data_IF_335947490920
#
_entry.id   IF_335947490920
#
_cell.length_a   1.000
_cell.length_b   1.000
_cell.length_c   1.000
_cell.angle_alpha   90.00
_cell.angle_beta   90.00
_cell.angle_gamma   90.00
#
_symmetry.space_group_name_H-M   'P 1'
#
loop_
_entity.id
_entity.type
_entity.pdbx_description
1 polymer ?
#
# COMPACT_ATOMS: atom_id res chain seq x y z
N UNK A 1 24.69 -11.82 -12.91
CA UNK A 1 24.42 -10.14 -12.09
C UNK A 1 25.61 -9.07 -12.09
N UNK A 2 25.20 -8.15 -13.26
CA UNK A 2 26.15 -6.80 -13.40
C UNK A 2 25.76 -6.13 -11.69
N UNK A 3 26.91 -6.12 -11.16
CA UNK A 3 26.94 -5.00 -9.95
C UNK A 3 27.52 -3.55 -10.51
N UNK A 4 26.71 -3.16 -10.70
CA UNK A 4 27.21 -1.50 -11.30
C UNK A 4 27.22 -0.60 -10.19
N UNK A 5 28.19 -0.42 -9.49
CA UNK A 5 28.60 0.28 -8.22
C UNK A 5 27.86 2.36 -8.89
N UNK A 6 26.66 1.91 -9.27
CA UNK A 6 26.67 3.81 -9.62
C UNK A 6 25.16 3.90 -8.89
N UNK A 7 25.03 4.63 -8.04
CA UNK A 7 23.84 5.32 -7.65
C UNK A 7 22.44 5.31 -8.75
N UNK A 8 21.41 3.75 -8.26
CA UNK A 8 20.39 4.05 -8.15
C UNK A 8 19.69 4.35 -8.08
N UNK A 9 18.63 5.12 -8.50
CA UNK A 9 17.22 5.74 -7.62
C UNK A 9 16.57 4.35 -6.90
N UNK A 10 17.01 4.51 -5.49
CA UNK A 10 16.35 3.39 -4.91
C UNK A 10 15.54 2.76 -5.08
N UNK A 11 15.58 1.71 -5.90
CA UNK A 11 14.08 0.71 -5.88
C UNK A 11 14.25 0.45 -4.57
N UNK A 12 13.13 0.46 -4.01
CA UNK A 12 12.55 -0.05 -2.76
C UNK A 12 12.54 -1.51 -2.79
N UNK A 13 13.12 -2.10 -2.01
CA UNK A 13 13.05 -3.52 -1.47
C UNK A 13 11.89 -4.29 -1.93
N UNK A 14 10.92 -3.34 -1.76
CA UNK A 14 9.17 -3.63 -2.08
C UNK A 14 9.40 -3.93 -3.51
N UNK A 15 9.80 -3.23 -4.25
CA UNK A 15 9.72 -3.43 -5.88
C UNK A 15 10.61 -4.28 -6.40
N UNK A 16 11.66 -5.17 -5.53
CA UNK A 16 12.32 -5.99 -6.24
C UNK A 16 11.45 -7.08 -5.76
N UNK A 17 10.99 -7.36 -4.71
CA UNK A 17 9.75 -8.29 -4.63
C UNK A 17 8.78 -8.23 -4.92
N UNK A 18 8.21 -7.57 -5.50
CA UNK A 18 6.90 -7.67 -6.42
C UNK A 18 7.57 -7.90 -7.37
N UNK A 19 8.87 -8.11 -7.97
CA UNK A 19 9.50 -8.40 -9.12
C UNK A 19 9.89 -10.18 -9.27
N UNK A 20 9.85 -10.77 -7.68
CA UNK A 20 10.59 -11.66 -7.71
C UNK A 20 11.87 -12.26 -7.37
N UNK A 21 12.43 -10.66 -7.54
CA UNK A 21 14.13 -10.69 -7.75
C UNK A 21 14.77 -10.58 -6.55
N UNK A 22 15.41 -12.08 -6.10
CA UNK A 22 15.79 -12.16 -5.01
C UNK A 22 16.76 -10.70 -4.39
N UNK A 23 16.74 -10.01 -3.10
CA UNK A 23 17.25 -9.21 -3.01
C UNK A 23 17.99 -9.09 -1.50
N UNK A 24 19.58 -8.50 -1.34
CA UNK A 24 19.78 -8.33 -0.04
C UNK A 24 20.47 -7.01 0.37
N UNK A 25 20.14 -6.40 0.92
CA UNK A 25 20.35 -4.84 1.49
C UNK A 25 21.51 -4.80 3.05
N UNK A 26 22.14 -4.00 3.13
CA UNK A 26 23.19 -3.74 4.18
C UNK A 26 24.33 -5.59 4.12
N UNK A 27 24.55 -5.39 2.83
CA UNK A 27 25.74 -6.94 3.06
C UNK A 27 26.81 -6.29 3.20
N UNK A 28 27.54 -5.22 3.10
CA UNK A 28 28.65 -4.80 3.81
C UNK A 28 29.26 -4.67 2.60
N UNK A 29 30.43 -3.74 2.86
CA UNK A 29 31.71 -3.71 1.94
C UNK A 29 32.22 -5.01 1.23
N UNK A 30 32.45 -5.66 1.92
CA UNK A 30 33.13 -7.48 1.91
C UNK A 30 32.59 -7.53 -0.12
N UNK A 31 31.48 -7.23 0.25
CA UNK A 31 30.89 -8.05 -1.50
C UNK A 31 31.45 -6.73 -2.10
N UNK A 32 32.00 -5.92 -2.15
CA UNK A 32 32.35 -4.63 -3.14
C UNK A 32 34.14 -5.96 -3.29
N UNK A 33 34.91 -6.19 -2.52
CA UNK A 33 36.27 -6.98 -3.06
C UNK A 33 35.79 -8.43 -3.21
N UNK A 34 34.61 -9.00 -3.65
CA UNK A 34 34.71 -9.92 -4.41
C UNK A 34 34.97 -10.26 -5.75
N UNK A 35 36.04 -11.06 -6.34
CA UNK A 35 36.69 -11.40 -7.54
C UNK A 35 35.26 -11.33 -8.79
N UNK A 36 35.68 -11.00 -9.57
CA UNK A 36 34.76 -11.25 -11.17
C UNK A 36 34.66 -12.83 -11.35
N UNK A 37 33.55 -12.92 -11.33
CA UNK A 37 33.28 -14.63 -11.49
C UNK A 37 32.81 -15.57 -10.62
N UNK A 38 33.21 -14.79 -9.30
CA UNK A 38 32.67 -15.86 -7.89
C UNK A 38 31.64 -15.93 -7.55
N UNK A 39 31.63 -17.21 -7.73
CA UNK A 39 29.70 -18.27 -7.67
C UNK A 39 29.45 -17.68 -6.21
N UNK A 40 28.06 -17.05 -6.14
CA UNK A 40 27.42 -16.79 -5.15
C UNK A 40 25.89 -17.20 -5.31
N UNK A 41 25.31 -17.80 -3.79
CA UNK A 41 24.21 -18.16 -3.34
C UNK A 41 23.74 -17.20 -3.00
N UNK A 42 22.67 -16.49 -3.18
CA UNK A 42 22.19 -15.08 -2.65
C UNK A 42 20.45 -16.08 -1.70
N UNK A 43 20.60 -15.87 -0.62
CA UNK A 43 18.98 -16.51 -0.07
C UNK A 43 18.37 -14.63 0.72
N UNK A 44 17.58 -14.66 -0.11
CA UNK A 44 16.75 -13.64 0.12
C UNK A 44 15.66 -13.42 1.18
N UNK A 45 15.21 -14.46 1.64
CA UNK A 45 14.68 -15.30 2.87
C UNK A 45 15.46 -15.05 4.22
N UNK A 46 16.69 -15.82 3.92
CA UNK A 46 17.36 -15.54 5.23
C UNK A 46 18.27 -14.44 4.96
N UNK A 47 17.84 -13.07 4.57
CA UNK A 47 19.00 -12.54 4.58
C UNK A 47 20.68 -12.60 4.27
N UNK A 48 20.99 -13.64 3.67
CA UNK A 48 22.69 -14.38 3.84
C UNK A 48 22.36 -14.87 2.20
N UNK A 49 24.66 -13.88 2.55
CA UNK A 49 25.03 -14.46 1.30
C UNK A 49 26.01 -15.59 1.40
N UNK A 50 25.68 -16.72 0.80
CA UNK A 50 27.18 -17.49 0.63
C UNK A 50 28.08 -17.35 -0.24
N UNK A 51 29.58 -17.09 -0.36
CA UNK A 51 30.24 -16.73 -1.09
C UNK A 51 30.79 -18.32 -1.23
N UNK A 52 31.25 -18.74 -2.86
CA UNK A 52 32.12 -20.18 -2.93
C UNK A 52 31.05 -21.20 -1.98
N UNK A 53 30.25 -21.65 -2.18
CA UNK A 53 29.16 -22.41 -1.17
C UNK A 53 29.22 -23.93 -1.76
N UNK A 54 29.56 -24.44 -0.74
CA UNK A 54 29.85 -26.20 -1.10
C UNK A 54 28.50 -26.58 -2.01
N UNK A 55 28.68 -28.12 -2.21
CA UNK A 55 27.52 -28.74 -3.36
C UNK A 55 26.40 -29.01 -2.57
N UNK A 56 26.85 -29.24 -1.21
CA UNK A 56 25.66 -29.81 -0.01
C UNK A 56 24.67 -28.66 0.27
N UNK A 57 25.27 -27.20 0.73
CA UNK A 57 24.95 -25.82 0.30
C UNK A 57 23.52 -25.17 -1.01
N UNK A 58 24.29 -25.39 -2.12
CA UNK A 58 23.75 -25.47 -3.30
C UNK A 58 22.76 -26.40 -3.51
N UNK A 59 22.65 -27.96 -3.04
CA UNK A 59 22.13 -28.82 -3.40
C UNK A 59 20.99 -28.52 -2.19
N UNK A 60 21.07 -28.43 -1.27
CA UNK A 60 19.95 -27.50 0.02
C UNK A 60 18.99 -26.72 -0.87
N UNK A 61 19.65 -25.31 -1.57
CA UNK A 61 19.31 -24.29 -1.84
C UNK A 61 18.15 -24.55 -3.34
N UNK A 62 18.77 -26.01 -4.08
CA UNK A 62 18.09 -25.88 -4.68
C UNK A 62 16.92 -26.69 -4.93
N UNK A 63 16.62 -27.65 -3.92
CA UNK A 63 15.65 -28.46 -2.67
C UNK A 63 14.70 -27.57 -2.41
N UNK A 64 15.06 -26.37 -1.58
CA UNK A 64 13.82 -25.49 -1.21
C UNK A 64 13.74 -24.52 -2.40
N UNK A 65 14.38 -24.29 -3.00
CA UNK A 65 13.76 -23.38 -4.04
C UNK A 65 12.86 -24.36 -5.17
N UNK A 66 13.00 -25.73 -5.45
CA UNK A 66 11.74 -26.44 -5.98
C UNK A 66 10.49 -26.48 -5.30
N UNK A 67 10.58 -26.96 -3.91
CA UNK A 67 9.75 -26.77 -3.04
C UNK A 67 8.68 -25.94 -3.13
N UNK A 68 9.40 -25.14 -3.15
CA UNK A 68 8.80 -23.58 -2.98
C UNK A 68 7.99 -23.24 -4.52
N UNK A 69 8.47 -23.32 -5.20
CA UNK A 69 7.98 -23.47 -6.98
C UNK A 69 6.87 -24.17 -6.77
N UNK A 70 6.80 -25.49 -6.54
CA UNK A 70 6.14 -26.58 -6.63
C UNK A 70 4.74 -25.61 -5.18
N UNK A 71 4.60 -25.23 -4.32
CA UNK A 71 3.96 -24.73 -3.48
C UNK A 71 3.16 -23.42 -4.16
N UNK A 72 4.15 -22.24 -4.36
CA UNK A 72 3.35 -21.61 -5.56
C UNK A 72 2.48 -21.84 -6.62
N UNK A 73 2.79 -22.90 -7.44
CA UNK A 73 1.76 -23.76 -8.40
C UNK A 73 0.65 -24.16 -7.72
N UNK A 74 0.52 -25.18 -6.69
CA UNK A 74 -0.24 -25.48 -6.44
C UNK A 74 -1.33 -23.95 -5.40
N UNK A 75 -0.91 -23.23 -5.03
CA UNK A 75 -1.59 -22.11 -4.45
C UNK A 75 -2.09 -21.48 -5.62
N UNK A 76 -1.42 -21.46 -6.82
CA UNK A 76 -2.21 -20.39 -7.71
C UNK A 76 -2.89 -21.36 -8.43
N UNK A 77 -3.18 -22.57 -8.44
CA UNK A 77 -4.41 -23.25 -8.64
C UNK A 77 -5.45 -23.32 -8.13
N UNK A 78 -5.35 -22.41 -6.51
CA UNK A 78 -6.50 -22.34 -5.98
C UNK A 78 -6.67 -20.93 -5.37
N UNK A 79 -6.22 -20.13 -6.09
CA UNK A 79 -6.33 -18.71 -5.74
C UNK A 79 -7.37 -17.87 -5.68
N UNK A 80 -8.98 -18.59 -6.41
CA UNK A 80 -9.90 -18.33 -6.31
C UNK A 80 -10.94 -18.98 -5.18
N UNK A 81 -10.09 -19.65 -4.51
CA UNK A 81 -10.99 -20.79 -3.71
C UNK A 81 -10.87 -19.70 -2.34
N UNK A 82 -12.63 -19.93 -2.10
CA UNK A 82 -12.49 -18.80 -0.57
C UNK A 82 -11.38 -19.09 0.47
N UNK A 83 -11.24 -18.27 0.97
CA UNK A 83 -9.75 -18.48 2.22
C UNK A 83 -10.60 -18.58 3.58
N UNK A 84 -11.00 -19.67 3.82
CA UNK A 84 -11.71 -20.24 5.31
C UNK A 84 -10.39 -20.75 6.50
N UNK A 85 -10.98 -20.45 7.74
CA UNK A 85 -10.24 -20.74 8.99
C UNK A 85 -10.49 -22.07 9.19
N UNK A 86 -9.68 -22.84 9.94
CA UNK A 86 -10.17 -24.43 10.61
C UNK A 86 -11.24 -24.30 11.12
N UNK A 87 -11.99 -23.25 11.78
CA UNK A 87 -13.21 -23.42 12.12
C UNK A 87 -14.62 -23.33 10.70
N UNK A 88 -14.34 -22.93 9.83
CA UNK A 88 -14.77 -22.69 8.80
C UNK A 88 -15.00 -21.58 7.91
N UNK A 89 -14.49 -20.47 9.09
CA UNK A 89 -15.22 -19.01 8.67
C UNK A 89 -14.21 -18.49 7.80
N UNK A 90 -15.06 -17.82 6.75
CA UNK A 90 -14.59 -17.28 5.40
C UNK A 90 -13.75 -15.36 5.75
N UNK A 91 -12.60 -15.46 4.93
CA UNK A 91 -11.97 -14.41 5.17
C UNK A 91 -11.64 -13.79 3.76
N UNK A 92 -12.44 -12.48 3.52
CA UNK A 92 -11.88 -12.26 2.41
C UNK A 92 -10.32 -11.70 2.38
N UNK A 93 -9.90 -11.90 0.88
CA UNK A 93 -8.37 -11.98 0.97
C UNK A 93 -8.46 -10.60 -0.25
N UNK A 94 -7.83 -9.57 0.11
CA UNK A 94 -7.74 -8.16 -0.56
C UNK A 94 -6.29 -7.51 -1.00
N UNK A 95 -6.44 -6.86 -2.16
CA UNK A 95 -5.08 -6.90 -2.95
C UNK A 95 -4.30 -5.09 -2.28
N UNK A 96 -3.32 -4.82 -2.17
CA UNK A 96 -2.93 -3.50 -1.93
C UNK A 96 -2.59 -3.04 -3.25
N UNK A 97 -2.89 -2.26 -3.96
CA UNK A 97 -2.42 -1.41 -5.16
C UNK A 97 -1.87 0.28 -4.84
N UNK A 98 -1.35 0.34 -5.87
CA UNK A 98 -1.16 2.20 -6.29
C UNK A 98 -1.46 3.17 -7.13
N UNK A 99 -1.95 2.38 -8.12
CA UNK A 99 -2.66 2.56 -9.61
C UNK A 99 -3.21 1.82 -10.06
N UNK A 100 -4.11 1.92 -10.99
CA UNK A 100 -5.39 1.46 -11.98
C UNK A 100 -4.64 0.78 -12.95
N UNK A 101 -3.77 0.50 -13.10
CA UNK A 101 -2.90 -0.44 -13.56
C UNK A 101 -2.51 -1.75 -12.91
N UNK A 102 -2.71 -1.80 -11.50
CA UNK A 102 -2.81 -3.01 -10.86
C UNK A 102 -3.72 -3.51 -10.58
N UNK A 103 -4.74 -3.08 -11.20
CA UNK A 103 -6.36 -3.90 -10.45
C UNK A 103 -6.33 -5.46 -11.39
N UNK A 104 -6.31 -5.39 -12.62
CA UNK A 104 -6.13 -6.63 -13.42
C UNK A 104 -5.29 -7.61 -13.16
N UNK A 105 -4.07 -7.45 -12.69
CA UNK A 105 -3.30 -8.14 -12.35
C UNK A 105 -3.61 -8.56 -10.79
N UNK A 106 -3.96 -8.18 -9.93
CA UNK A 106 -4.46 -7.98 -8.53
C UNK A 106 -5.64 -9.31 -8.88
N UNK A 107 -6.77 -9.08 -9.70
CA UNK A 107 -7.76 -9.94 -9.81
C UNK A 107 -7.87 -11.12 -10.29
N UNK A 108 -6.23 -11.17 -11.32
CA UNK A 108 -5.87 -12.55 -11.79
C UNK A 108 -5.35 -13.23 -10.95
N UNK A 109 -5.16 -12.61 -9.78
CA UNK A 109 -4.11 -13.31 -8.62
C UNK A 109 -4.87 -13.93 -7.84
N UNK A 110 -6.35 -13.33 -7.39
CA UNK A 110 -7.30 -13.85 -6.73
C UNK A 110 -8.07 -13.00 -6.03
N UNK A 111 -7.69 -11.52 -6.19
CA UNK A 111 -8.39 -10.60 -5.09
C UNK A 111 -9.61 -10.20 -5.16
N UNK A 112 -10.14 -10.48 -4.07
CA UNK A 112 -11.73 -10.73 -3.37
C UNK A 112 -12.00 -8.75 -3.90
N UNK A 113 -11.00 -7.95 -3.44
CA UNK A 113 -11.57 -6.27 -4.03
C UNK A 113 -9.76 -6.12 -3.56
N UNK A 114 -10.05 -4.78 -3.28
CA UNK A 114 -8.83 -4.00 -2.95
C UNK A 114 -8.85 -3.34 -1.81
N UNK A 115 -8.13 -3.92 -0.66
CA UNK A 115 -7.87 -3.31 0.70
C UNK A 115 -7.27 -2.38 0.90
N UNK A 116 -6.40 -2.04 -0.21
CA UNK A 116 -5.73 -0.89 0.23
C UNK A 116 -5.38 -0.14 -1.42
N UNK A 117 -6.20 1.31 -1.73
CA UNK A 117 -5.42 1.94 -2.57
C UNK A 117 -4.56 2.92 -1.96
N UNK A 118 -3.39 3.07 -2.40
CA UNK A 118 -2.50 4.07 -1.67
C UNK A 118 -2.31 5.40 -2.96
N UNK A 119 -3.35 6.20 -2.33
CA UNK A 119 -3.33 6.96 -3.57
C UNK A 119 -2.01 8.12 -3.38
N UNK A 120 -1.39 7.99 -2.45
CA UNK A 120 -0.07 8.61 -2.90
C UNK A 120 0.79 8.54 -3.97
N UNK A 121 0.65 7.30 -4.62
CA UNK A 121 1.58 7.01 -5.53
C UNK A 121 0.77 7.65 -6.75
N UNK A 122 -0.42 8.20 -6.32
CA UNK A 122 -0.67 8.71 -7.79
C UNK A 122 -0.50 10.09 -8.37
N UNK A 123 -0.03 11.10 -6.62
CA UNK A 123 0.71 12.26 -6.51
C UNK A 123 2.07 12.19 -6.54
N UNK A 124 2.68 11.03 -6.18
CA UNK A 124 3.66 11.03 -6.48
C UNK A 124 4.32 10.90 -8.11
N UNK A 125 3.39 10.53 -8.86
CA UNK A 125 3.63 10.42 -9.79
C UNK A 125 3.49 11.30 -11.33
N UNK A 126 3.22 12.42 -10.66
CA UNK A 126 3.14 13.86 -11.24
C UNK A 126 3.84 14.83 -10.83
N UNK A 127 4.55 15.87 -11.85
CA UNK A 127 5.46 17.14 -11.60
C UNK A 127 4.91 18.36 -10.60
N UNK A 128 3.06 18.28 -10.48
CA UNK A 128 2.16 19.03 -10.05
C UNK A 128 1.28 18.02 -9.30
N UNK A 129 0.62 18.96 -8.31
CA UNK A 129 -0.49 18.18 -7.64
C UNK A 129 -1.09 17.95 -8.83
N UNK A 130 -1.94 16.77 -8.69
CA UNK A 130 -2.74 16.36 -9.99
C UNK A 130 -4.54 17.16 -9.38
N UNK A 131 -5.03 17.83 -10.17
CA UNK A 131 -6.23 18.68 -10.01
C UNK A 131 -7.22 16.99 -9.74
N UNK A 132 -8.37 17.57 -9.41
CA UNK A 132 -9.93 16.86 -9.12
C UNK A 132 -9.99 16.12 -10.32
N UNK A 133 -10.04 17.15 -11.25
CA UNK A 133 -10.35 15.58 -13.02
C UNK A 133 -9.08 14.46 -13.21
N UNK A 134 -8.03 15.15 -12.72
CA UNK A 134 -6.93 14.07 -13.03
C UNK A 134 -7.55 12.45 -11.87
N UNK A 135 -7.92 12.99 -10.43
CA UNK A 135 -7.55 12.49 -9.43
C UNK A 135 -8.94 11.38 -9.81
N UNK A 136 -10.10 11.98 -10.28
CA UNK A 136 -11.32 11.48 -10.90
C UNK A 136 -11.04 10.01 -12.00
N UNK A 137 -10.61 11.20 -12.72
CA UNK A 137 -10.33 9.59 -14.29
C UNK A 137 -9.84 8.49 -13.32
N UNK A 138 -8.43 8.51 -12.94
CA UNK A 138 -7.58 7.48 -12.02
C UNK A 138 -8.78 6.31 -11.43
N UNK A 139 -9.46 7.00 -10.27
CA UNK A 139 -10.21 6.40 -9.18
C UNK A 139 -11.31 5.83 -9.77
N UNK A 140 -11.78 6.34 -10.96
CA UNK A 140 -13.05 5.65 -11.89
C UNK A 140 -12.30 4.53 -12.91
N UNK A 141 -11.18 4.67 -13.26
CA UNK A 141 -10.70 3.21 -13.65
C UNK A 141 -10.10 2.17 -12.52
N UNK A 142 -9.99 2.44 -11.58
CA UNK A 142 -9.85 1.80 -10.57
C UNK A 142 -11.62 1.04 -10.15
N UNK A 143 -12.30 1.26 -10.13
CA UNK A 143 -13.02 1.30 -9.73
C UNK A 143 -14.05 0.29 -11.30
N UNK A 144 -13.87 0.94 -12.08
CA UNK A 144 -14.00 0.05 -13.30
C UNK A 144 -13.95 -1.18 -13.58
N UNK A 145 -12.34 -1.38 -13.44
CA UNK A 145 -11.56 -2.49 -13.40
C UNK A 145 -11.91 -3.82 -12.86
N UNK A 146 -12.40 -2.97 -11.27
CA UNK A 146 -12.94 -4.35 -10.10
C UNK A 146 -14.21 -4.41 -10.56
N UNK A 147 -15.15 -4.41 -11.46
CA UNK A 147 -16.26 -5.02 -11.46
C UNK A 147 -17.16 -5.11 -10.93
N UNK A 148 -17.16 -4.17 -9.35
CA UNK A 148 -18.18 -4.13 -8.49
C UNK A 148 -17.66 -4.68 -7.04
N UNK A 149 -16.42 -5.26 -7.25
CA UNK A 149 -15.77 -5.54 -6.22
C UNK A 149 -15.66 -4.16 -4.78
N UNK A 150 -14.97 -4.56 -3.87
CA UNK A 150 -15.06 -3.48 -2.33
C UNK A 150 -13.79 -2.91 -3.12
N UNK A 151 -13.78 -2.00 -3.04
CA UNK A 151 -12.70 -0.93 -2.81
C UNK A 151 -12.25 0.00 -1.59
N UNK A 152 -11.24 0.04 -1.47
CA UNK A 152 -10.88 1.11 0.11
C UNK A 152 -9.83 1.94 -0.47
N UNK A 153 -10.14 3.23 -0.41
CA UNK A 153 -9.44 4.35 -0.69
C UNK A 153 -8.98 5.00 0.27
N UNK A 154 -7.69 4.96 0.63
CA UNK A 154 -6.49 5.30 1.43
C UNK A 154 -6.29 7.12 0.95
N UNK A 155 -6.80 7.93 1.97
CA UNK A 155 -6.75 9.39 1.43
C UNK A 155 -4.96 9.94 1.68
N UNK A 156 -4.83 10.89 1.02
CA UNK A 156 -3.31 11.17 0.77
C UNK A 156 -2.47 10.85 2.07
N UNK A 157 -1.98 9.96 1.98
CA UNK A 157 -0.39 10.30 3.07
C UNK A 157 1.15 10.42 2.49
N UNK A 158 1.05 11.49 2.72
CA UNK A 158 2.86 12.64 2.60
C UNK A 158 3.04 12.61 3.73
N UNK A 159 4.68 12.97 3.66
CA UNK A 159 4.97 13.88 4.87
C UNK A 159 6.15 12.36 5.12
N UNK A 160 7.01 12.58 6.01
CA UNK A 160 8.08 12.01 6.89
C UNK A 160 9.33 11.72 5.48
N UNK A 161 8.89 10.34 4.94
CA UNK A 161 9.66 9.48 3.73
C UNK A 161 9.09 9.52 2.23
N UNK A 162 7.59 10.48 2.38
CA UNK A 162 7.13 10.64 1.02
C UNK A 162 6.97 11.65 0.91
N UNK A 163 8.13 12.33 0.21
CA UNK A 163 8.43 14.05 0.10
C UNK A 163 7.53 14.29 -1.45
N UNK A 164 6.27 15.22 -1.51
CA UNK A 164 6.28 15.64 -2.77
C UNK A 164 7.25 16.74 -3.15
N UNK A 165 7.74 17.34 -4.66
CA UNK A 165 8.40 17.92 -4.93
C UNK A 165 7.40 19.78 -4.55
N UNK A 166 6.34 19.37 -5.27
CA UNK A 166 5.65 20.57 -5.55
C UNK A 166 4.66 21.05 -3.51
N UNK A 167 4.82 20.06 -2.78
CA UNK A 167 4.35 20.46 -1.53
C UNK A 167 5.16 20.15 -0.68
N UNK A 168 6.48 21.36 -0.29
CA UNK A 168 7.36 21.26 0.71
C UNK A 168 7.14 21.27 1.94
N UNK A 169 7.67 19.96 2.85
CA UNK A 169 7.07 20.12 4.24
C UNK A 169 8.24 20.50 4.80
N UNK A 170 8.34 21.22 6.20
CA UNK A 170 9.17 21.58 7.09
C UNK A 170 10.00 20.76 7.44
N UNK A 171 11.28 20.22 7.44
CA UNK A 171 12.20 19.30 8.09
C UNK A 171 11.66 18.89 9.32
N UNK A 172 11.39 18.00 10.26
CA UNK A 172 11.41 17.21 11.09
C UNK A 172 12.68 16.90 11.71
N UNK A 173 12.89 16.31 12.91
CA UNK A 173 13.66 15.62 13.48
C UNK A 173 12.90 13.91 13.85
N UNK A 174 11.33 13.80 13.90
CA UNK A 174 10.71 12.87 13.49
C UNK A 174 9.64 12.55 12.90
N UNK A 175 10.14 12.87 11.33
CA UNK A 175 8.70 12.58 9.93
C UNK A 175 7.86 12.24 10.50
N UNK A 176 7.92 11.16 11.21
CA UNK A 176 6.84 10.14 11.28
C UNK A 176 5.40 10.58 12.64
N UNK A 177 6.33 11.24 13.47
CA UNK A 177 5.53 11.83 14.69
C UNK A 177 4.74 13.07 14.25
N UNK A 178 5.57 13.67 13.25
CA UNK A 178 5.71 14.62 12.50
C UNK A 178 3.68 15.36 11.73
N UNK A 179 4.27 16.02 11.02
CA UNK A 179 3.25 16.67 9.96
C UNK A 179 3.13 15.42 8.79
N UNK A 180 1.81 14.78 8.52
CA UNK A 180 2.06 14.05 7.99
C UNK A 180 0.83 13.34 7.72
N UNK A 181 0.16 13.09 6.37
CA UNK A 181 -1.64 12.16 5.86
C UNK A 181 -2.67 13.06 6.93
N UNK A 182 -3.48 13.04 7.67
CA UNK A 182 -4.65 13.29 8.02
C UNK A 182 -4.22 14.47 9.05
N UNK A 183 -2.77 14.80 9.21
CA UNK A 183 -2.31 15.84 9.97
C UNK A 183 -2.62 17.36 8.90
N UNK A 184 -1.58 17.15 7.73
CA UNK A 184 -0.98 17.64 6.68
C UNK A 184 -2.15 18.00 6.09
N UNK A 185 -3.44 17.04 5.54
CA UNK A 185 -4.69 17.29 4.49
C UNK A 185 -5.63 18.21 5.88
N UNK A 186 -5.57 18.09 6.99
CA UNK A 186 -6.48 19.11 7.70
C UNK A 186 -5.88 20.74 7.95
N UNK A 187 -4.81 20.41 7.87
CA UNK A 187 -3.63 22.24 7.89
C UNK A 187 -4.01 22.39 6.33
N UNK A 188 -4.11 21.72 5.28
CA UNK A 188 -4.08 22.22 3.94
C UNK A 188 -6.01 21.67 2.97
N UNK A 189 -6.77 22.28 4.22
CA UNK A 189 -8.07 21.39 3.89
C UNK A 189 -8.91 21.64 2.47
N UNK A 190 -8.14 22.63 1.53
CA UNK A 190 -8.42 22.29 0.00
C UNK A 190 -8.14 20.68 -0.64
N UNK A 191 -6.80 20.58 -0.47
CA UNK A 191 -6.45 19.23 -0.75
C UNK A 191 -6.95 18.26 -0.51
N UNK A 192 -7.72 17.77 1.00
CA UNK A 192 -8.67 16.74 1.11
C UNK A 192 -9.76 17.28 0.15
N UNK A 193 -10.09 18.24 0.13
CA UNK A 193 -11.57 18.93 -0.29
C UNK A 193 -11.46 18.41 -1.68
N UNK A 194 -10.68 18.32 -2.24
CA UNK A 194 -10.33 18.01 -3.85
C UNK A 194 -10.07 16.73 -4.17
N UNK A 195 -9.87 15.90 -3.25
CA UNK A 195 -9.16 14.14 -3.21
C UNK A 195 -10.85 13.81 -2.96
N UNK A 196 -11.50 14.49 -2.25
CA UNK A 196 -12.88 13.40 -1.43
C UNK A 196 -13.84 14.01 -2.52
N UNK A 197 -14.21 15.24 -3.46
CA UNK A 197 -14.80 15.44 -4.33
C UNK A 197 -14.44 14.26 -5.49
N UNK A 198 -12.89 14.12 -6.05
CA UNK A 198 -12.68 13.51 -6.88
C UNK A 198 -13.64 12.19 -6.78
N UNK A 199 -12.87 11.59 -5.39
CA UNK A 199 -13.64 10.25 -4.72
C UNK A 199 -15.12 10.06 -4.92
N UNK A 200 -15.66 10.72 -4.82
CA UNK A 200 -17.26 10.92 -5.00
C UNK A 200 -17.35 11.08 -6.03
N UNK A 201 -17.33 11.62 -7.15
CA UNK A 201 -17.55 11.71 -8.67
C UNK A 201 -17.27 10.39 -8.99
N UNK A 202 -16.02 9.54 -9.04
CA UNK A 202 -15.66 8.26 -9.56
C UNK A 202 -16.62 7.10 -8.73
N UNK A 203 -17.16 7.68 -7.87
CA UNK A 203 -17.94 6.17 -7.35
C UNK A 203 -19.20 6.17 -8.03
N UNK A 204 -19.70 7.41 -8.73
CA UNK A 204 -20.88 7.35 -9.47
C UNK A 204 -21.82 6.48 -9.02
N UNK A 205 -22.64 6.91 -7.93
CA UNK A 205 -23.29 5.65 -6.63
C UNK A 205 -23.18 4.50 -6.80
N UNK A 206 -21.27 3.89 -6.89
CA UNK A 206 -21.32 2.38 -6.52
C UNK A 206 -20.75 2.33 -5.22
N UNK A 207 -20.57 1.48 -4.18
CA UNK A 207 -20.37 1.67 -2.65
C UNK A 207 -18.37 1.83 -3.09
N UNK A 208 -18.48 2.82 -2.22
CA UNK A 208 -17.30 3.59 -1.77
C UNK A 208 -16.33 3.29 -0.38
N UNK A 209 -15.72 2.83 0.13
CA UNK A 209 -14.96 3.17 1.11
C UNK A 209 -13.62 3.63 1.43
N UNK A 210 -13.87 4.95 2.26
CA UNK A 210 -12.65 6.03 2.45
C UNK A 210 -12.29 5.64 4.00
N UNK A 211 -10.77 5.83 3.50
CA UNK A 211 -9.71 5.61 5.09
C UNK A 211 -9.02 6.23 4.87
N UNK A 212 -8.89 6.97 5.95
CA UNK A 212 -8.26 7.99 6.57
C UNK A 212 -7.06 7.52 7.00
N UNK A 213 -5.62 7.93 7.00
CA UNK A 213 -4.62 7.58 7.87
C UNK A 213 -3.81 8.40 8.76
N UNK A 214 -3.51 8.26 9.66
CA UNK A 214 -2.71 8.45 10.73
C UNK A 214 -3.34 9.77 11.83
N UNK A 215 -4.41 9.54 11.82
CA UNK A 215 -5.40 9.53 12.87
C UNK A 215 -5.55 9.85 14.19
N UNK A 216 -4.98 10.41 15.09
CA UNK A 216 -4.59 10.51 16.63
C UNK A 216 -5.50 10.45 17.24
N UNK A 217 -6.57 11.35 17.08
CA UNK A 217 -7.42 11.61 18.09
C UNK A 217 -8.97 11.56 17.41
N UNK A 218 -10.23 11.86 18.12
CA UNK A 218 -11.23 11.67 18.05
C UNK A 218 -11.93 13.07 17.19
N UNK A 219 -10.76 14.28 17.22
CA UNK A 219 -10.54 15.41 16.67
C UNK A 219 -10.56 15.57 15.22
N UNK A 220 -9.97 14.62 15.31
CA UNK A 220 -9.01 14.61 13.45
C UNK A 220 -10.06 13.81 12.78
N UNK A 221 -10.59 12.57 13.29
CA UNK A 221 -11.61 12.07 12.77
C UNK A 221 -12.78 12.62 12.50
N UNK A 222 -13.57 13.50 13.72
CA UNK A 222 -14.91 13.94 12.92
C UNK A 222 -14.35 15.41 12.25
N UNK A 223 -13.42 15.85 11.92
CA UNK A 223 -12.70 17.02 10.92
C UNK A 223 -13.32 16.38 9.87
N UNK A 224 -12.52 15.10 9.22
CA UNK A 224 -12.43 14.16 8.23
C UNK A 224 -13.84 14.42 7.63
N UNK A 225 -14.56 13.42 8.97
CA UNK A 225 -16.06 12.66 8.83
C UNK A 225 -17.13 13.93 8.18
N UNK A 226 -16.88 15.10 9.20
CA UNK A 226 -18.17 16.12 8.70
C UNK A 226 -17.26 16.88 7.37
N UNK A 227 -16.35 17.27 6.93
CA UNK A 227 -16.30 17.22 5.94
C UNK A 227 -16.55 16.45 5.14
N UNK A 228 -16.53 15.01 4.37
CA UNK A 228 -16.74 14.53 3.67
C UNK A 228 -18.26 14.29 3.99
N UNK A 229 -19.11 14.45 4.64
CA UNK A 229 -20.33 14.67 5.15
C UNK A 229 -21.08 15.40 4.23
N UNK A 230 -20.57 16.58 4.42
CA UNK A 230 -20.34 18.03 3.86
C UNK A 230 -20.30 18.15 1.93
N UNK A 231 -19.61 16.94 1.56
CA UNK A 231 -19.29 17.24 0.10
C UNK A 231 -20.49 16.35 -0.31
N UNK A 232 -20.53 14.56 0.59
CA UNK A 232 -21.51 13.77 0.23
C UNK A 232 -23.07 14.56 0.02
N UNK A 233 -23.44 15.98 0.39
CA UNK A 233 -24.55 16.72 0.17
C UNK A 233 -24.76 17.12 -1.11
N UNK A 234 -23.70 17.70 -1.77
CA UNK A 234 -23.14 17.84 -3.06
C UNK A 234 -22.92 16.58 -4.37
N UNK A 235 -22.73 16.26 -3.29
CA UNK A 235 -22.35 15.07 -4.36
C UNK A 235 -23.13 13.48 -4.01
N UNK A 236 -23.85 13.03 -3.95
CA UNK A 236 -24.47 11.88 -3.81
C UNK A 236 -24.11 10.57 -3.64
N UNK A 237 -23.49 9.45 -2.65
CA UNK A 237 -23.13 8.45 -2.86
C UNK A 237 -24.21 7.54 -1.78
N UNK A 238 -24.91 6.85 -2.23
CA UNK A 238 -25.54 5.90 -1.72
C UNK A 238 -24.99 4.85 -0.22
N UNK A 239 -23.80 4.15 -1.06
CA UNK A 239 -23.31 3.41 -0.24
C UNK A 239 -21.75 3.72 0.43
N UNK A 240 -21.48 4.67 0.67
CA UNK A 240 -20.43 5.28 1.13
C UNK A 240 -19.68 4.97 3.19
N UNK A 241 -18.95 4.38 2.99
CA UNK A 241 -18.57 4.27 4.76
C UNK A 241 -16.86 4.49 4.51
N UNK A 242 -17.05 4.99 5.69
CA UNK A 242 -15.78 6.09 6.53
C UNK A 242 -15.30 5.22 7.34
N UNK A 243 -13.78 4.69 7.59
CA UNK A 243 -12.96 4.56 8.19
C UNK A 243 -11.67 4.72 8.75
N UNK A 244 -10.70 4.43 9.33
CA UNK A 244 -9.36 4.88 10.21
C UNK A 244 -8.33 3.83 10.04
N UNK A 245 -7.53 3.88 9.55
CA UNK A 245 -6.32 3.21 9.94
C UNK A 245 -5.80 3.40 11.19
N UNK A 246 -5.33 2.04 11.82
CA UNK A 246 -5.06 2.14 13.35
C UNK A 246 -3.45 2.04 12.74
N UNK A 247 -2.46 2.90 13.16
CA UNK A 247 -1.18 2.80 12.70
C UNK A 247 -0.85 3.80 13.75
N UNK A 248 -1.19 4.33 14.93
CA UNK A 248 -1.08 5.49 15.54
C UNK A 248 -1.70 4.74 16.67
N UNK A 249 -0.59 4.79 17.93
CA UNK A 249 -0.26 4.02 18.85
C UNK A 249 -1.91 4.63 20.28
N UNK A 250 -1.91 6.37 19.87
CA UNK A 250 -3.60 6.76 20.80
C UNK A 250 -4.54 6.36 19.82
N UNK A 251 -4.54 5.75 18.50
CA UNK A 251 -5.96 5.33 17.58
C UNK A 251 -6.03 4.30 18.64
N UNK A 252 -5.26 3.17 18.50
CA UNK A 252 -5.56 1.91 19.47
C UNK A 252 -5.56 1.82 20.31
N UNK A 253 -5.53 3.20 21.37
CA UNK A 253 -6.13 2.98 22.61
C UNK A 253 -7.14 3.71 22.61
N UNK A 254 -7.75 4.38 21.58
CA UNK A 254 -9.57 5.19 21.50
C UNK A 254 -9.93 4.06 20.73
N UNK A 255 -9.29 2.88 20.42
CA UNK A 255 -10.55 2.61 19.38
C UNK A 255 -11.95 1.75 20.26
N UNK A 256 -12.17 1.94 21.05
CA UNK A 256 -13.31 1.79 21.78
C UNK A 256 -14.36 2.94 21.83
N UNK A 257 -13.78 4.11 21.74
CA UNK A 257 -14.46 4.98 21.43
C UNK A 257 -14.76 5.38 19.84
N UNK A 258 -13.82 5.55 19.26
CA UNK A 258 -13.49 5.42 17.42
C UNK A 258 -14.48 4.38 16.53
N UNK A 259 -14.82 3.16 17.57
CA UNK A 259 -15.59 1.80 16.94
C UNK A 259 -16.99 2.67 16.94
N UNK A 260 -17.54 3.42 17.48
CA UNK A 260 -19.05 4.11 17.49
C UNK A 260 -19.27 5.21 16.77
N UNK A 261 -18.34 5.65 15.63
CA UNK A 261 -18.28 7.15 15.22
C UNK A 261 -17.52 6.13 13.48
N UNK A 262 -16.68 5.23 13.40
CA UNK A 262 -16.27 4.86 12.10
C UNK A 262 -17.28 3.88 11.96
N UNK A 263 -17.29 3.42 10.26
CA UNK A 263 -17.95 2.46 9.77
C UNK A 263 -17.02 1.07 9.68
N UNK A 264 -15.78 0.95 9.89
CA UNK A 264 -14.49 0.26 9.75
C UNK A 264 -13.33 0.76 9.90
N UNK A 265 -12.30 -0.21 10.76
CA UNK A 265 -10.56 0.05 10.91
C UNK A 265 -10.11 -0.98 9.40
N UNK A 266 -9.17 -0.58 8.97
CA UNK A 266 -7.87 -0.60 8.78
C UNK A 266 -7.23 -1.17 9.87
N UNK A 267 -6.13 -1.92 9.67
CA UNK A 267 -4.81 -2.43 10.86
C UNK A 267 -3.57 -2.37 9.79
N UNK A 268 -2.81 -1.17 10.42
CA UNK A 268 -1.79 -0.85 10.03
C UNK A 268 -0.32 -2.11 10.38
N UNK A 269 -0.07 -2.39 9.43
CA UNK A 269 1.35 -3.25 9.82
C UNK A 269 2.52 -3.05 8.73
#
# INVERSE_FOLDING_TARGET
LHIEAHSFPTRRSSDLRALGIPALVGAGAAVLLLAPGTPLLLDGQRGRLHVDADAATLQRATEERDTREQRLKAAAEQRHQPALTTDGHAVEVFANIGESAGVTSAVEQGAEGIGLLRTELIFMAHSQAPDEATQEVEYRRVLDGLAGRPLVVRTLDVGGDKPLPYWPIAKEENPFLGVRGIRLTLQRPQIMEAQLRALLRAADNRPLRIMFPMVGSVDEWRQARDMTERLRLEIPVADLQLGIMIEVPSAALLAPVLAKEVDFFSVGT
#
